data_IF_632049275553
#
_entry.id   IF_632049275553
#
_cell.length_a   1.000
_cell.length_b   1.000
_cell.length_c   1.000
_cell.angle_alpha   90.00
_cell.angle_beta   90.00
_cell.angle_gamma   90.00
#
_symmetry.space_group_name_H-M   'P 1'
#
loop_
_entity.id
_entity.type
_entity.pdbx_description
1 polymer ?
#
# COMPACT_ATOMS: atom_id res chain seq x y z
N UNK A 1 -7.19 9.93 -18.04
CA UNK A 1 -7.53 9.72 -16.61
C UNK A 1 -7.89 8.78 -16.91
N UNK A 2 -7.56 7.43 -15.93
CA UNK A 2 -8.27 6.31 -15.54
C UNK A 2 -9.15 5.73 -14.58
N UNK A 3 -10.43 5.66 -14.94
CA UNK A 3 -11.47 5.41 -13.91
C UNK A 3 -11.42 4.79 -13.34
N UNK A 4 -10.59 3.45 -13.38
CA UNK A 4 -10.56 2.16 -13.05
C UNK A 4 -9.48 2.11 -12.14
N UNK A 5 -8.54 2.89 -12.13
CA UNK A 5 -7.60 3.31 -11.17
C UNK A 5 -7.80 3.80 -10.21
N UNK A 6 -9.09 5.07 -10.52
CA UNK A 6 -9.45 6.07 -9.49
C UNK A 6 -10.32 5.05 -8.54
N UNK A 7 -11.00 4.02 -9.23
CA UNK A 7 -12.15 3.08 -8.93
C UNK A 7 -11.18 2.45 -7.62
N UNK A 8 -9.68 1.73 -7.66
CA UNK A 8 -9.23 1.04 -6.89
C UNK A 8 -8.21 1.61 -5.92
N UNK A 9 -8.15 3.20 -6.40
CA UNK A 9 -7.30 4.02 -5.19
C UNK A 9 -8.47 4.99 -4.19
N UNK A 10 -9.57 4.65 -4.85
CA UNK A 10 -11.04 5.26 -3.43
C UNK A 10 -10.61 4.93 -2.20
N UNK A 11 -9.87 5.88 -0.78
CA UNK A 11 -10.52 5.63 0.02
C UNK A 11 -11.29 4.92 1.28
N UNK A 12 -12.94 5.34 0.19
CA UNK A 12 -14.08 4.50 0.49
C UNK A 12 -14.28 3.39 0.20
N UNK A 13 -13.23 2.71 -0.34
CA UNK A 13 -13.37 1.22 -0.84
C UNK A 13 -13.13 0.20 0.81
N UNK A 14 -14.05 -0.73 0.34
CA UNK A 14 -14.72 -1.36 2.01
C UNK A 14 -13.76 -2.66 2.15
N UNK A 15 -12.54 -1.88 1.63
CA UNK A 15 -10.86 -3.49 2.27
C UNK A 15 -10.49 -2.63 3.47
N UNK A 16 -10.76 -2.22 4.42
CA UNK A 16 -10.52 -1.87 6.20
C UNK A 16 -8.96 -0.86 5.73
N UNK A 17 -8.79 -0.39 4.83
CA UNK A 17 -7.71 0.66 4.94
C UNK A 17 -8.01 2.07 5.49
N UNK A 18 -9.07 2.53 5.93
CA UNK A 18 -9.77 3.32 7.22
C UNK A 18 -9.10 3.34 8.67
N UNK A 19 -9.30 2.05 8.65
CA UNK A 19 -8.92 1.64 10.19
C UNK A 19 -7.83 1.49 10.62
N UNK A 20 -6.57 1.21 9.52
CA UNK A 20 -5.25 1.75 9.54
C UNK A 20 -4.37 2.70 10.17
N UNK A 21 -3.43 2.97 10.96
CA UNK A 21 -2.69 4.18 11.02
C UNK A 21 -0.79 3.84 10.96
N UNK A 22 -0.48 2.27 10.51
CA UNK A 22 0.70 2.02 9.90
C UNK A 22 1.82 2.51 10.98
N UNK A 23 1.88 2.26 12.04
CA UNK A 23 2.88 2.95 12.80
C UNK A 23 2.67 3.95 13.37
N UNK A 24 1.06 5.00 12.69
CA UNK A 24 1.54 6.13 13.20
C UNK A 24 1.03 6.81 14.56
N UNK A 25 0.01 5.79 14.94
CA UNK A 25 -0.19 5.99 16.15
C UNK A 25 0.91 6.09 17.63
N UNK A 26 1.80 4.73 16.96
CA UNK A 26 2.55 4.76 18.53
C UNK A 26 3.60 6.17 18.18
N UNK A 27 4.32 6.38 17.19
CA UNK A 27 4.55 7.85 16.82
C UNK A 27 4.24 8.83 17.76
N UNK A 28 2.90 8.77 17.58
CA UNK A 28 2.23 9.71 18.57
C UNK A 28 2.53 9.63 19.36
N UNK A 29 1.94 8.80 20.07
CA UNK A 29 2.32 8.32 21.72
C UNK A 29 3.84 8.39 22.39
N UNK A 30 4.81 8.65 20.94
CA UNK A 30 6.26 8.51 21.49
C UNK A 30 6.68 10.37 21.50
N UNK A 31 5.22 11.32 20.90
CA UNK A 31 5.72 12.94 21.21
C UNK A 31 6.91 13.18 19.79
N UNK A 32 6.02 12.17 18.81
CA UNK A 32 7.51 12.27 17.55
C UNK A 32 6.52 13.31 16.52
N UNK A 33 5.04 12.64 16.38
CA UNK A 33 3.58 13.71 15.30
C UNK A 33 3.39 14.06 16.39
N UNK A 34 3.03 15.11 16.49
CA UNK A 34 1.93 16.23 17.26
C UNK A 34 1.32 16.88 16.63
N UNK A 35 1.85 17.47 15.47
CA UNK A 35 1.05 18.45 14.20
C UNK A 35 1.36 18.32 13.46
N UNK A 36 1.08 19.50 12.11
CA UNK A 36 1.25 19.36 11.02
C UNK A 36 2.47 18.79 10.31
N UNK A 37 3.32 19.57 11.04
CA UNK A 37 5.08 19.78 9.93
C UNK A 37 5.49 18.23 10.37
N UNK A 38 5.25 17.86 11.67
CA UNK A 38 5.81 16.50 12.03
C UNK A 38 5.27 15.01 11.69
N UNK A 39 4.14 15.59 11.06
CA UNK A 39 3.00 15.11 10.28
C UNK A 39 3.09 14.04 8.91
N UNK A 40 3.59 15.77 8.21
CA UNK A 40 4.51 15.72 7.05
C UNK A 40 5.56 14.83 6.96
N UNK A 41 6.25 15.70 7.71
CA UNK A 41 7.96 14.47 7.63
C UNK A 41 7.50 13.33 8.15
N UNK A 42 6.98 12.49 8.60
CA UNK A 42 6.23 11.58 8.83
C UNK A 42 6.41 10.74 8.02
N UNK A 43 5.45 11.47 6.84
CA UNK A 43 4.77 10.79 5.73
C UNK A 43 5.72 10.69 4.61
N UNK A 44 6.47 11.94 4.39
CA UNK A 44 7.91 11.90 3.43
C UNK A 44 8.49 10.79 4.23
N UNK A 45 9.42 10.19 5.24
CA UNK A 45 10.00 9.84 5.23
C UNK A 45 9.44 7.93 5.44
N UNK A 46 8.07 7.61 5.88
CA UNK A 46 7.37 6.34 5.47
C UNK A 46 7.56 6.56 3.98
N UNK A 47 7.39 7.07 2.79
CA UNK A 47 6.93 6.96 1.57
C UNK A 47 8.37 6.90 0.71
N UNK A 48 9.41 7.88 1.41
CA UNK A 48 10.79 7.35 0.85
C UNK A 48 11.75 6.18 1.27
N UNK A 49 11.49 5.82 2.60
CA UNK A 49 12.44 4.98 3.28
C UNK A 49 11.62 3.42 3.73
N UNK A 50 10.28 3.33 3.51
CA UNK A 50 9.66 2.10 3.91
C UNK A 50 8.45 1.88 2.83
N UNK A 51 7.25 2.68 2.61
CA UNK A 51 6.36 1.97 1.14
C UNK A 51 6.88 2.04 -0.60
N UNK A 52 7.73 2.78 -0.57
CA UNK A 52 8.20 3.25 -2.11
C UNK A 52 9.21 2.07 -1.95
N UNK A 53 9.91 2.06 -1.43
CA UNK A 53 11.11 0.81 -1.70
C UNK A 53 10.70 -0.68 -1.68
N UNK A 54 10.00 -0.58 -0.91
CA UNK A 54 9.43 -2.07 -0.83
C UNK A 54 8.08 -1.97 -1.65
N UNK A 55 6.95 -1.25 -1.20
CA UNK A 55 5.32 -2.08 -1.62
C UNK A 55 4.94 -1.65 -2.83
N UNK A 56 6.08 -0.34 -2.95
CA UNK A 56 6.19 0.96 -4.90
C UNK A 56 6.42 -0.13 -5.47
N UNK A 57 8.35 -0.86 -4.94
CA UNK A 57 8.74 -1.92 -6.12
C UNK A 57 7.93 -3.50 -6.41
N UNK A 58 7.42 -3.94 -5.34
CA UNK A 58 6.23 -4.90 -5.53
C UNK A 58 5.42 -4.64 -6.74
N UNK A 59 4.25 -3.41 -6.26
CA UNK A 59 3.58 -3.11 -7.08
C UNK A 59 3.56 -3.06 -8.59
N UNK A 60 4.93 -2.69 -8.83
CA UNK A 60 5.60 -2.07 -10.30
C UNK A 60 5.96 -3.61 -10.78
N UNK A 61 6.50 -4.49 -9.63
CA UNK A 61 6.93 -5.53 -10.80
C UNK A 61 5.96 -6.54 -10.71
N UNK A 62 4.96 -6.52 -9.67
CA UNK A 62 3.49 -7.27 -10.23
C UNK A 62 2.43 -6.73 -11.63
N UNK A 63 2.32 -5.26 -11.85
CA UNK A 63 2.02 -4.77 -12.63
C UNK A 63 2.31 -5.19 -13.88
N UNK A 64 4.01 -5.23 -14.22
CA UNK A 64 4.77 -5.76 -15.46
C UNK A 64 4.85 -6.92 -15.55
N UNK A 65 4.44 -8.25 -14.55
CA UNK A 65 4.92 -9.22 -14.51
C UNK A 65 2.93 -9.68 -15.35
N UNK A 66 2.18 -9.40 -14.56
CA UNK A 66 0.83 -9.41 -15.01
C UNK A 66 0.26 -9.23 -16.47
N UNK A 67 0.93 -8.07 -16.76
CA UNK A 67 0.78 -8.07 -18.36
C UNK A 67 1.67 -9.35 -19.19
N UNK A 68 2.35 -10.12 -18.43
CA UNK A 68 3.22 -10.91 -19.67
C UNK A 68 2.75 -12.45 -19.04
N UNK A 69 1.80 -12.09 -18.79
CA UNK A 69 1.57 -13.73 -17.92
C UNK A 69 2.37 -14.11 -17.10
N UNK A 70 3.04 -13.49 -16.25
CA UNK A 70 4.27 -14.24 -15.31
C UNK A 70 3.94 -14.31 -13.75
N UNK A 71 3.52 -15.24 -13.75
CA UNK A 71 2.65 -15.62 -12.69
C UNK A 71 3.31 -16.25 -11.38
N UNK A 72 4.38 -16.34 -11.76
CA UNK A 72 5.59 -16.97 -11.21
C UNK A 72 6.35 -15.73 -10.31
N UNK A 73 7.11 -14.75 -11.47
CA UNK A 73 7.23 -13.15 -10.35
C UNK A 73 5.72 -12.56 -9.74
N UNK A 74 4.92 -12.62 -9.70
CA UNK A 74 3.69 -12.12 -8.75
C UNK A 74 3.50 -12.97 -7.67
N UNK A 75 4.06 -14.27 -7.78
CA UNK A 75 3.75 -14.66 -6.31
C UNK A 75 5.07 -15.44 -5.86
N UNK A 76 6.71 -15.04 -6.29
CA UNK A 76 7.62 -14.72 -5.97
C UNK A 76 7.46 -12.91 -4.98
N UNK A 77 6.65 -11.84 -5.50
CA UNK A 77 6.67 -10.79 -5.10
C UNK A 77 6.40 -10.93 -3.93
N UNK A 78 4.90 -11.42 -3.81
CA UNK A 78 4.46 -11.85 -2.83
C UNK A 78 4.75 -12.61 -1.74
N UNK A 79 6.00 -13.65 -1.63
CA UNK A 79 6.40 -14.25 -0.95
C UNK A 79 7.45 -13.17 -0.26
N UNK A 80 8.23 -12.45 -1.32
CA UNK A 80 9.43 -11.35 -0.76
C UNK A 80 8.35 -10.09 0.16
N UNK A 81 7.21 -9.83 -0.43
CA UNK A 81 6.15 -8.84 1.19
C UNK A 81 5.84 -9.44 2.21
N UNK A 82 5.35 -10.65 1.94
CA UNK A 82 5.25 -11.26 2.84
C UNK A 82 6.45 -11.84 4.21
N UNK A 83 7.38 -11.88 3.64
CA UNK A 83 8.74 -12.29 4.54
C UNK A 83 9.38 -10.82 5.46
N UNK A 84 8.81 -9.61 4.16
CA UNK A 84 10.03 -8.09 4.25
C UNK A 84 8.88 -7.70 5.46
N UNK A 85 7.75 -7.69 5.48
CA UNK A 85 7.02 -6.78 6.94
C UNK A 85 7.24 -7.85 7.89
N UNK A 86 7.88 -7.42 9.01
CA UNK A 86 8.30 -7.84 10.26
C UNK A 86 7.26 -8.01 11.54
N UNK A 87 6.74 -6.72 11.02
CA UNK A 87 5.51 -6.61 12.38
C UNK A 87 4.46 -7.31 11.98
N UNK A 88 3.74 -8.71 12.81
CA UNK A 88 2.49 -9.34 12.67
C UNK A 88 1.40 -8.68 12.02
N UNK A 89 1.16 -7.57 12.72
CA UNK A 89 0.20 -6.77 12.84
C UNK A 89 -0.41 -6.29 11.39
N UNK A 90 0.70 -5.96 10.74
CA UNK A 90 1.22 -5.03 9.47
C UNK A 90 0.75 -6.10 8.45
N UNK A 91 1.48 -7.11 8.45
CA UNK A 91 0.88 -8.06 7.66
C UNK A 91 -0.03 -8.68 7.78
N UNK A 92 -0.78 -9.00 8.82
CA UNK A 92 -2.58 -9.59 8.86
C UNK A 92 -3.39 -8.72 7.95
N UNK A 93 -2.92 -7.01 8.60
CA UNK A 93 -3.71 -6.09 7.55
C UNK A 93 -3.43 -5.86 6.03
N UNK A 94 -2.06 -6.47 5.77
CA UNK A 94 -1.78 -6.14 4.27
C UNK A 94 -2.66 -7.43 3.48
N UNK A 95 -2.78 -8.41 4.05
CA UNK A 95 -2.96 -9.74 3.55
C UNK A 95 -4.59 -9.80 3.95
N UNK A 96 -5.28 -8.91 5.09
CA UNK A 96 -7.07 -8.71 4.82
C UNK A 96 -7.63 -7.79 3.81
N UNK A 97 -6.71 -6.65 3.56
CA UNK A 97 -6.68 -5.54 2.55
C UNK A 97 -6.61 -6.12 1.21
N UNK A 98 -5.75 -7.15 0.97
CA UNK A 98 -5.67 -7.63 -0.79
C UNK A 98 -6.47 -8.75 -0.57
N UNK A 99 -6.73 -9.27 0.64
CA UNK A 99 -8.09 -10.48 0.11
C UNK A 99 -9.63 -9.90 -0.40
N UNK A 100 -9.61 -8.93 0.47
CA UNK A 100 -11.00 -7.86 0.69
C UNK A 100 -11.11 -7.29 -1.31
N UNK A 101 -9.65 -6.47 -1.20
CA UNK A 101 -9.85 -6.22 -2.63
C UNK A 101 -9.94 -6.82 -3.94
N UNK A 102 -9.31 -8.18 -3.47
CA UNK A 102 -9.42 -9.31 -4.90
C UNK A 102 -10.68 -9.93 -4.43
N UNK A 103 -11.61 -10.09 -4.12
CA UNK A 103 -12.92 -10.60 -3.87
C UNK A 103 -13.65 -9.30 -4.03
N UNK A 104 -13.92 -8.34 -3.91
CA UNK A 104 -14.40 -7.07 -4.18
C UNK A 104 -14.05 -6.64 -5.65
N UNK A 105 -13.02 -6.74 -6.67
CA UNK A 105 -12.65 -6.57 -7.40
C UNK A 105 -13.39 -7.81 -8.67
N UNK A 106 -13.14 -9.09 -8.18
CA UNK A 106 -14.16 -9.83 -9.10
C UNK A 106 -14.94 -10.30 -9.35
N UNK A 107 -16.18 -9.10 -8.60
CA UNK A 107 -17.82 -8.65 -8.67
C UNK A 107 -17.76 -7.56 -9.94
N UNK A 108 -16.42 -7.21 -10.68
CA UNK A 108 -16.30 -6.04 -11.36
C UNK A 108 -16.43 -6.47 -12.97
N UNK A 109 -17.23 -6.50 -13.61
CA UNK A 109 -17.22 -6.65 -14.99
C UNK A 109 -15.67 -6.57 -15.71
N UNK A 110 -15.06 -5.23 -15.60
CA UNK A 110 -13.86 -5.07 -16.20
C UNK A 110 -12.33 -5.78 -15.85
N UNK A 111 -12.62 -6.52 -14.64
CA UNK A 111 -11.68 -7.21 -13.80
C UNK A 111 -11.96 -8.59 -14.31
N UNK A 112 -12.73 -9.25 -13.70
CA UNK A 112 -12.88 -10.78 -13.95
C UNK A 112 -12.66 -11.66 -14.37
N UNK A 113 -12.00 -11.11 -15.65
CA UNK A 113 -11.83 -11.93 -16.52
C UNK A 113 -9.61 -12.54 -16.38
N UNK A 114 -9.31 -11.09 -15.75
CA UNK A 114 -8.11 -10.88 -15.54
C UNK A 114 -7.82 -11.53 -14.25
N UNK A 115 -8.71 -11.41 -13.26
CA UNK A 115 -8.94 -12.05 -11.81
C UNK A 115 -8.74 -13.68 -12.44
N UNK A 116 -9.59 -14.28 -12.89
CA UNK A 116 -9.70 -15.47 -13.27
C UNK A 116 -8.33 -16.11 -13.85
N UNK A 117 -7.83 -15.47 -14.89
CA UNK A 117 -7.01 -15.93 -15.25
C UNK A 117 -5.45 -15.65 -14.19
N UNK A 118 -5.61 -14.67 -13.17
CA UNK A 118 -4.46 -15.14 -12.11
C UNK A 118 -4.89 -16.21 -11.15
N UNK A 119 -6.12 -16.52 -10.74
CA UNK A 119 -6.38 -17.43 -10.14
C UNK A 119 -5.70 -18.87 -11.03
N UNK A 120 -6.40 -18.87 -12.09
CA UNK A 120 -5.98 -20.27 -12.57
C UNK A 120 -4.47 -20.41 -12.81
N UNK A 121 -3.49 -19.15 -12.62
CA UNK A 121 -2.13 -19.14 -13.31
C UNK A 121 -1.65 -19.40 -12.21
N UNK A 122 -1.67 -18.82 -10.82
CA UNK A 122 -1.47 -19.38 -9.45
C UNK A 122 -1.67 -20.39 -8.65
N UNK A 123 -2.19 -21.00 -9.12
CA UNK A 123 -3.28 -22.39 -8.62
C UNK A 123 -1.97 -23.55 -8.67
N UNK A 124 -1.62 -23.57 -9.51
CA UNK A 124 -0.45 -24.45 -10.17
C UNK A 124 0.54 -25.21 -9.28
N UNK A 125 0.90 -25.62 -8.20
CA UNK A 125 1.86 -26.31 -7.20
C UNK A 125 2.38 -25.08 -5.90
N UNK A 126 1.38 -23.99 -5.31
CA UNK A 126 1.91 -23.19 -4.67
C UNK A 126 0.38 -23.00 -3.31
N UNK A 127 1.16 -23.04 -2.22
CA UNK A 127 0.11 -23.11 -0.76
C UNK A 127 0.45 -21.87 -0.54
N UNK A 128 -0.06 -20.65 -1.39
CA UNK A 128 -0.20 -19.17 -1.28
C UNK A 128 -1.75 -19.06 -0.65
N UNK A 129 -1.48 -19.24 0.74
CA UNK A 129 -3.02 -19.04 0.96
C UNK A 129 -3.77 -17.51 1.40
N UNK A 130 -2.67 -16.27 1.16
CA UNK A 130 -3.19 -15.09 1.54
C UNK A 130 -2.12 -13.91 0.83
N UNK A 131 -2.85 -13.24 -0.47
CA UNK A 131 -2.13 -12.03 -1.17
C UNK A 131 -1.99 -10.53 -0.19
N UNK A 132 -1.19 -9.94 -0.29
CA UNK A 132 -0.75 -8.84 0.10
C UNK A 132 -1.32 -8.03 -0.57
N UNK A 133 -1.83 -6.59 -0.23
CA UNK A 133 -2.73 -5.81 -0.99
C UNK A 133 -1.82 -4.65 -1.81
N UNK A 134 -0.63 -4.65 -1.70
CA UNK A 134 0.49 -4.44 -2.73
C UNK A 134 0.24 -5.28 -4.09
N UNK A 135 0.20 -6.28 -3.85
CA UNK A 135 0.31 -7.41 -5.11
C UNK A 135 -0.90 -7.05 -5.86
N UNK A 136 -2.11 -7.48 -4.91
CA UNK A 136 -3.03 -7.70 -5.55
C UNK A 136 -3.63 -6.27 -6.65
N UNK A 137 -3.31 -4.64 -5.69
CA UNK A 137 -3.18 -3.61 -6.23
C UNK A 137 -2.54 -3.49 -7.70
N UNK A 138 -1.02 -3.77 -7.48
CA UNK A 138 -0.35 -3.95 -8.85
C UNK A 138 -1.26 -4.93 -10.00
N UNK A 139 -1.50 -6.14 -9.61
CA UNK A 139 -2.27 -7.16 -10.20
C UNK A 139 -3.78 -6.32 -11.07
N UNK A 140 -4.85 -5.46 -9.98
CA UNK A 140 -5.85 -4.68 -10.99
C UNK A 140 -5.22 -3.59 -11.63
N UNK A 141 -4.04 -2.76 -10.99
CA UNK A 141 -3.46 -1.63 -12.11
C UNK A 141 -3.25 -2.33 -13.21
N UNK A 142 -2.42 -3.45 -13.95
CA UNK A 142 -2.65 -3.79 -14.72
C UNK A 142 -3.37 -4.21 -15.72
N UNK A 143 -4.59 -5.07 -15.20
CA UNK A 143 -6.02 -5.14 -15.39
C UNK A 143 -6.97 -4.39 -16.50
N UNK A 144 -6.74 -3.08 -15.24
CA UNK A 144 -6.96 -1.76 -15.43
C UNK A 144 -6.79 -1.19 -16.78
N UNK A 145 -5.48 -1.28 -17.10
CA UNK A 145 -5.09 -1.27 -18.78
C UNK A 145 -4.03 0.42 -17.57
N UNK A 146 -3.89 0.17 -16.52
CA UNK A 146 -2.82 1.41 -15.99
C UNK A 146 -1.46 0.95 -16.55
N UNK A 147 -0.74 2.04 -16.93
CA UNK A 147 0.89 2.10 -16.93
C UNK A 147 1.79 1.53 -15.37
N UNK A 148 2.43 1.44 -15.46
CA UNK A 148 3.13 1.00 -14.31
C UNK A 148 3.46 2.33 -13.60
N UNK A 149 3.85 3.72 -13.83
CA UNK A 149 3.68 4.65 -13.46
C UNK A 149 2.86 5.22 -12.64
N UNK A 150 0.95 5.06 -13.70
CA UNK A 150 0.16 5.66 -13.36
C UNK A 150 -0.04 4.79 -11.96
N UNK A 151 -0.28 3.00 -11.88
CA UNK A 151 -0.65 2.60 -11.08
C UNK A 151 0.00 2.79 -9.68
N UNK A 152 1.25 2.73 -9.81
CA UNK A 152 2.20 3.80 -8.58
C UNK A 152 1.61 5.13 -8.16
N UNK A 153 1.62 5.74 -8.81
CA UNK A 153 0.66 7.13 -8.35
C UNK A 153 -0.35 6.75 -7.61
N UNK A 154 -1.57 6.18 -8.06
CA UNK A 154 -2.57 5.14 -7.72
C UNK A 154 -2.06 4.85 -6.00
N UNK A 155 -1.54 4.19 -6.02
CA UNK A 155 -1.34 3.55 -4.87
C UNK A 155 -0.53 3.73 -3.58
N UNK A 156 0.52 5.11 -4.48
CA UNK A 156 1.37 5.85 -3.16
C UNK A 156 0.50 6.95 -2.73
N UNK A 157 -0.58 7.74 -3.33
CA UNK A 157 -1.45 8.86 -3.50
C UNK A 157 -2.74 8.06 -2.55
N UNK A 158 -2.97 6.99 -2.67
CA UNK A 158 -3.75 6.64 -1.52
C UNK A 158 -3.47 6.27 -0.12
N UNK A 159 -2.31 5.55 -0.35
CA UNK A 159 -1.46 5.34 0.95
C UNK A 159 -1.22 6.73 1.80
N UNK A 160 -0.94 7.65 0.94
CA UNK A 160 -0.70 9.22 1.66
C UNK A 160 -2.27 9.71 1.98
N UNK A 161 -3.12 9.61 1.38
CA UNK A 161 -4.43 9.86 1.81
C UNK A 161 -4.85 9.18 3.32
N UNK A 162 -5.02 7.93 3.04
CA UNK A 162 -5.08 7.11 4.08
C UNK A 162 -4.24 7.48 5.80
N UNK A 163 -2.70 7.45 5.31
CA UNK A 163 -1.93 7.99 6.19
C UNK A 163 -2.11 9.77 7.06
N UNK A 164 -2.61 10.42 6.27
CA UNK A 164 -2.99 11.77 6.16
C UNK A 164 -4.27 11.69 7.31
N UNK A 165 -4.96 11.30 6.78
CA UNK A 165 -6.64 11.29 7.01
C UNK A 165 -6.39 10.49 8.67
N UNK A 166 -5.45 9.10 8.78
CA UNK A 166 -5.71 8.81 10.02
C UNK A 166 -4.67 9.72 11.01
N UNK A 167 -3.73 10.60 10.56
CA UNK A 167 -3.26 11.85 11.33
C UNK A 167 -4.32 12.63 12.03
N UNK A 168 -5.36 13.45 10.39
CA UNK A 168 -6.09 14.30 10.88
C UNK A 168 -6.73 13.91 12.31
N UNK A 169 -7.08 12.39 12.57
CA UNK A 169 -8.15 11.93 13.49
C UNK A 169 -7.33 11.84 14.82
N UNK A 170 -6.56 11.70 14.68
CA UNK A 170 -5.62 11.67 16.10
C UNK A 170 -5.07 12.67 16.41
N UNK A 171 -4.76 13.66 16.07
CA UNK A 171 -3.55 14.81 16.40
C UNK A 171 -4.61 16.17 16.07
N UNK A 172 -4.12 17.71 16.49
CA UNK A 172 -4.99 18.95 16.16
C UNK A 172 -4.69 19.24 14.98
N UNK A 173 -4.58 18.70 13.71
CA UNK A 173 -4.69 19.11 12.58
C UNK A 173 -6.11 19.00 12.02
N UNK A 174 -6.31 20.32 10.73
CA UNK A 174 -7.42 20.24 10.64
C UNK A 174 -7.82 20.17 9.30
N UNK A 175 -8.84 19.35 9.01
CA UNK A 175 -9.33 18.05 7.34
C UNK A 175 -8.53 18.99 6.31
N UNK A 176 -8.82 20.71 6.06
CA UNK A 176 -8.48 21.45 5.05
C UNK A 176 -7.02 21.22 5.15
N UNK A 177 -6.03 21.82 6.06
CA UNK A 177 -4.77 21.28 6.63
C UNK A 177 -4.52 19.97 5.81
N UNK A 178 -4.87 18.89 6.13
CA UNK A 178 -4.79 17.51 5.71
C UNK A 178 -4.73 17.63 4.10
N UNK A 179 -5.32 18.11 3.40
CA UNK A 179 -5.68 18.45 1.82
C UNK A 179 -4.86 19.19 1.38
N UNK A 180 -4.51 19.86 1.95
CA UNK A 180 -3.09 20.96 1.44
C UNK A 180 -2.10 20.24 1.73
N UNK A 181 -1.74 19.37 2.59
CA UNK A 181 -0.45 18.15 2.32
C UNK A 181 -0.65 17.45 1.48
N UNK A 182 -1.55 16.80 1.23
CA UNK A 182 -1.78 15.65 0.46
C UNK A 182 -1.09 16.55 -1.08
N UNK A 183 -2.19 17.96 -1.77
CA UNK A 183 -1.61 18.24 -2.79
C UNK A 183 -0.07 18.71 -2.94
N UNK A 184 0.56 19.45 -1.65
CA UNK A 184 2.17 19.23 -1.64
C UNK A 184 3.35 18.10 -2.04
N UNK A 185 2.30 16.58 -1.70
CA UNK A 185 2.78 15.81 -1.77
C UNK A 185 2.97 15.12 -3.61
N UNK A 186 1.87 15.63 -4.33
CA UNK A 186 1.58 15.20 -5.50
C UNK A 186 3.11 14.82 -6.49
N UNK A 187 3.69 16.23 -6.33
CA UNK A 187 4.83 16.00 -7.07
C UNK A 187 5.91 15.34 -6.62
N UNK A 188 6.05 15.10 -5.62
CA UNK A 188 6.86 13.78 -4.75
C UNK A 188 6.07 12.38 -4.83
N UNK A 189 5.06 12.09 -4.70
CA UNK A 189 4.23 11.00 -5.45
C UNK A 189 4.87 11.18 -6.85
N UNK A 190 4.85 11.58 -8.06
CA UNK A 190 5.14 11.75 -9.25
C UNK A 190 6.60 10.77 -9.44
N UNK A 191 7.20 11.44 -8.34
CA UNK A 191 8.84 11.36 -8.80
C UNK A 191 8.95 10.15 -7.82
N UNK A 192 8.23 9.69 -6.93
CA UNK A 192 8.60 8.25 -6.58
C UNK A 192 7.95 7.22 -7.34
N UNK A 193 7.06 7.49 -7.87
CA UNK A 193 6.64 6.54 -8.57
C UNK A 193 7.47 6.01 -10.22
N UNK A 194 8.13 7.31 -10.49
CA UNK A 194 8.90 7.28 -11.73
C UNK A 194 10.01 6.22 -11.29
N UNK A 195 10.97 7.15 -10.24
CA UNK A 195 11.95 6.22 -9.23
C UNK A 195 11.79 4.95 -9.15
N UNK A 196 10.66 4.21 -8.41
CA UNK A 196 10.23 2.42 -8.26
C UNK A 196 10.07 1.94 -9.53
N UNK A 197 9.21 2.50 -10.28
CA UNK A 197 8.72 1.64 -11.65
C UNK A 197 9.60 1.45 -12.10
N UNK A 198 10.96 1.71 -12.25
CA UNK A 198 12.08 1.36 -12.78
C UNK A 198 13.37 0.46 -11.87
N UNK A 199 12.70 -0.11 -11.08
CA UNK A 199 13.14 -0.67 -9.91
C UNK A 199 13.34 -2.80 -10.18
N UNK A 200 14.16 -3.42 -10.11
CA UNK A 200 13.78 -4.43 -10.13
C UNK A 200 13.28 -5.22 -8.87
N UNK A 201 12.35 -6.52 -8.92
CA UNK A 201 12.20 -6.85 -7.75
C UNK A 201 13.05 -7.38 -6.93
N UNK A 202 14.37 -7.26 -6.87
CA UNK A 202 15.70 -7.81 -6.37
C UNK A 202 15.61 -7.12 -5.75
N UNK A 203 15.43 -5.65 -5.73
CA UNK A 203 15.87 -4.68 -4.75
C UNK A 203 14.76 -4.13 -3.63
N UNK A 204 13.47 -4.74 -3.55
CA UNK A 204 12.11 -4.45 -2.55
C UNK A 204 12.92 -4.49 -1.19
N UNK A 205 13.07 -3.83 -0.79
CA UNK A 205 13.17 -3.71 0.42
C UNK A 205 13.20 -2.37 1.74
N UNK A 206 12.56 -2.19 2.87
CA UNK A 206 12.54 -1.63 3.38
C UNK A 206 13.58 -1.19 4.04
N UNK A 207 13.97 0.56 4.06
CA UNK A 207 15.35 1.01 4.49
C UNK A 207 15.09 1.78 5.71
N UNK A 208 14.04 1.41 6.57
CA UNK A 208 13.27 1.67 7.94
C UNK A 208 13.26 1.16 8.91
N UNK A 209 14.50 0.50 10.04
CA UNK A 209 13.52 -0.47 10.57
C UNK A 209 13.32 -0.08 11.87
N UNK A 210 13.54 1.49 12.29
CA UNK A 210 12.88 2.04 13.57
C UNK A 210 11.15 2.53 13.44
N UNK A 211 10.27 2.81 11.85
CA UNK A 211 9.38 2.53 11.58
C UNK A 211 8.51 0.76 11.49
N UNK A 212 9.33 0.14 11.51
CA UNK A 212 8.58 -1.42 11.84
C UNK A 212 8.86 -1.44 13.30
N UNK A 213 9.80 -0.91 13.99
CA UNK A 213 9.10 -0.86 15.82
C UNK A 213 7.97 -0.19 15.93
N UNK A 214 7.92 1.10 15.47
CA UNK A 214 6.83 1.87 15.52
C UNK A 214 5.51 0.61 15.24
N UNK A 215 5.63 0.19 14.36
CA UNK A 215 4.68 -0.95 14.11
C UNK A 215 4.33 -1.77 14.42
N UNK A 216 5.19 -2.42 15.47
CA UNK A 216 5.37 -3.33 16.24
C UNK A 216 4.65 -2.92 17.76
N UNK A 217 5.43 -1.83 18.70
CA UNK A 217 5.10 -1.19 18.87
C UNK A 217 3.66 -0.85 19.50
N UNK A 218 2.68 -0.28 18.40
CA UNK A 218 1.16 0.09 17.99
C UNK A 218 0.57 -1.08 18.33
N UNK A 219 0.85 -2.50 18.03
CA UNK A 219 0.07 -3.32 18.35
C UNK A 219 -0.05 -3.76 19.74
N UNK A 220 1.08 -3.23 20.75
CA UNK A 220 0.71 -3.01 22.07
C UNK A 220 0.42 -1.81 23.20
N UNK A 221 0.23 -1.53 22.56
CA UNK A 221 -0.65 0.06 22.88
C UNK A 221 -1.55 -0.51 23.86
N UNK A 222 -2.12 0.02 24.99
CA UNK A 222 -2.97 -0.19 26.10
C UNK A 222 -4.23 0.07 25.39
N UNK A 223 -4.50 1.38 24.79
CA UNK A 223 -5.35 1.72 23.99
C UNK A 223 -5.19 2.60 22.70
N UNK A 224 -6.07 2.15 21.91
CA UNK A 224 -5.64 2.34 20.36
C UNK A 224 -7.17 3.01 19.45
N UNK A 225 -6.88 3.93 18.73
CA UNK A 225 -7.54 4.27 17.53
C UNK A 225 -7.64 3.65 16.75
N UNK A 226 -6.72 2.80 16.35
CA UNK A 226 -6.82 2.18 14.98
C UNK A 226 -6.38 0.71 15.33
N UNK A 227 -6.17 -0.24 14.41
CA UNK A 227 -6.16 -1.59 14.82
C UNK A 227 -4.82 -2.17 14.09
N UNK A 228 -4.32 -1.18 13.12
CA UNK A 228 -2.33 -1.68 13.17
C UNK A 228 -2.01 -0.43 12.61
#
# INVERSE_FOLDING_TARGET
MNLRLLQISDSALPIGGYTHSWGLEAAIGRGLVGNAESLERFVRNWLWHALGPLEGVIVASCCRAVEKRDWETVARANAILTASIAPPSIRSASFEMGEQLLALASTWVWSAGGISAFETGTAAGRDFRHWNHAVVFGLLGAIAGGSVVETLQAYLHQAVVGMIGAGVRAIPVGHTHGQQMIAYLHEEINHLAATFAERSLASAGSGSPFYEVLCDEQARLYSRLFRS
#
